data_IF_770770004835
#
_entry.id   IF_770770004835
#
_cell.length_a   1.000
_cell.length_b   1.000
_cell.length_c   1.000
_cell.angle_alpha   90.00
_cell.angle_beta   90.00
_cell.angle_gamma   90.00
#
_symmetry.space_group_name_H-M   'P 1'
#
loop_
_entity.id
_entity.type
_entity.pdbx_description
1 polymer ?
#
# COMPACT_ATOMS: atom_id res chain seq x y z
N UNK A 1 -22.68 6.43 31.86
CA UNK A 1 -21.73 6.77 30.78
C UNK A 1 -20.30 6.37 31.18
N UNK A 2 -20.02 5.14 30.67
CA UNK A 2 -18.41 5.33 30.94
C UNK A 2 -17.43 5.98 30.18
N UNK A 3 -16.28 5.95 31.38
CA UNK A 3 -15.67 7.37 31.37
C UNK A 3 -14.66 6.79 29.64
N UNK A 4 -14.49 8.04 28.50
CA UNK A 4 -13.89 7.47 27.54
C UNK A 4 -12.62 7.49 27.97
N UNK A 5 -11.99 6.11 27.26
CA UNK A 5 -10.72 6.31 27.63
C UNK A 5 -9.59 6.77 26.83
N UNK A 6 -8.99 7.79 27.37
CA UNK A 6 -7.99 8.58 26.85
C UNK A 6 -6.85 8.13 26.13
N UNK A 7 -6.87 7.78 24.63
CA UNK A 7 -5.79 7.62 24.10
C UNK A 7 -4.90 8.43 23.60
N UNK A 8 -4.29 7.81 24.24
CA UNK A 8 -2.53 8.68 24.25
C UNK A 8 -1.85 7.99 22.98
N UNK A 9 -1.68 8.80 21.89
CA UNK A 9 -0.91 8.00 20.83
C UNK A 9 0.37 8.50 20.95
N UNK A 10 1.30 7.44 21.26
CA UNK A 10 2.53 7.55 21.04
C UNK A 10 3.62 7.70 19.49
N UNK A 11 4.30 8.14 19.70
CA UNK A 11 5.43 8.55 18.69
C UNK A 11 7.28 7.82 18.67
N UNK A 12 7.34 7.26 18.04
CA UNK A 12 8.71 6.82 17.82
C UNK A 12 9.58 7.35 17.20
N UNK A 13 9.25 7.75 15.77
CA UNK A 13 10.06 8.61 14.77
C UNK A 13 9.23 10.49 14.87
N UNK A 14 10.22 11.17 14.56
CA UNK A 14 9.79 12.56 14.13
C UNK A 14 10.50 13.05 13.68
N UNK A 15 10.13 13.39 12.33
CA UNK A 15 11.05 14.20 10.97
C UNK A 15 10.31 15.83 11.34
N UNK A 16 11.15 16.63 11.40
CA UNK A 16 10.20 18.21 11.18
C UNK A 16 11.54 19.25 10.79
N UNK A 17 10.84 20.08 9.68
CA UNK A 17 11.68 21.08 8.91
C UNK A 17 10.58 21.77 8.47
N UNK A 18 11.24 23.12 8.01
CA UNK A 18 10.59 24.63 7.43
C UNK A 18 8.77 24.37 7.25
N UNK A 19 8.44 23.17 6.93
CA UNK A 19 7.23 23.14 6.11
C UNK A 19 6.31 22.09 6.63
N UNK A 20 6.98 20.92 7.59
CA UNK A 20 5.86 19.75 7.69
C UNK A 20 6.54 19.37 9.25
N UNK A 21 5.49 18.61 10.23
CA UNK A 21 6.10 18.17 11.27
C UNK A 21 5.56 16.61 10.73
N UNK A 22 6.19 15.35 10.71
CA UNK A 22 5.44 14.36 10.44
C UNK A 22 5.55 13.29 11.94
N UNK A 23 5.25 12.91 12.27
CA UNK A 23 5.12 11.79 13.52
C UNK A 23 5.00 10.42 12.87
N UNK A 24 5.16 9.40 13.07
CA UNK A 24 5.35 7.48 12.82
C UNK A 24 5.24 6.95 14.04
N UNK A 25 4.72 5.98 14.20
CA UNK A 25 5.12 5.19 14.99
C UNK A 25 5.20 3.56 14.37
N UNK A 26 6.20 3.01 14.97
CA UNK A 26 6.70 1.43 14.01
C UNK A 26 5.96 0.46 14.62
N UNK A 27 5.37 0.49 15.74
CA UNK A 27 4.46 -0.66 16.11
C UNK A 27 2.95 -0.09 15.56
N UNK A 28 2.55 0.61 15.41
CA UNK A 28 0.87 0.81 14.89
C UNK A 28 0.91 0.68 13.27
N UNK A 29 2.11 1.41 12.82
CA UNK A 29 1.92 1.96 11.85
C UNK A 29 1.26 3.30 11.45
N UNK A 30 0.46 4.08 12.37
CA UNK A 30 0.21 5.52 11.95
C UNK A 30 1.22 6.17 12.04
N UNK A 31 1.03 7.13 10.88
CA UNK A 31 1.78 8.43 10.33
C UNK A 31 0.76 9.48 10.70
N UNK A 32 1.14 10.76 11.29
CA UNK A 32 0.83 12.01 11.04
C UNK A 32 1.49 12.64 10.65
N UNK A 33 1.20 13.52 9.24
CA UNK A 33 1.43 14.83 8.50
C UNK A 33 1.05 16.04 8.87
N UNK A 34 1.64 16.80 9.40
CA UNK A 34 0.76 18.34 9.40
C UNK A 34 2.23 19.27 9.09
N UNK A 35 1.42 20.33 7.81
CA UNK A 35 1.77 21.39 7.87
C UNK A 35 2.16 21.91 8.87
N UNK A 36 3.11 23.48 8.65
CA UNK A 36 3.75 24.02 9.68
C UNK A 36 3.49 25.26 8.75
N UNK A 37 3.67 26.62 10.13
CA UNK A 37 4.26 27.70 9.79
C UNK A 37 2.89 28.60 9.01
N UNK A 38 1.86 28.15 9.21
CA UNK A 38 0.39 28.33 8.64
C UNK A 38 0.21 27.46 7.00
N UNK A 39 1.30 26.90 6.73
CA UNK A 39 0.47 25.94 5.25
C UNK A 39 0.32 25.18 5.29
N UNK A 40 -0.73 24.13 4.75
CA UNK A 40 -1.88 23.29 4.44
C UNK A 40 -0.88 21.81 4.76
N UNK A 41 -1.05 20.69 4.34
CA UNK A 41 -0.70 19.38 4.39
C UNK A 41 0.84 19.97 2.92
N UNK A 42 1.92 19.46 3.50
CA UNK A 42 2.76 19.57 2.51
C UNK A 42 2.83 18.68 1.07
N UNK A 43 3.09 19.35 0.01
CA UNK A 43 2.99 18.51 -1.23
C UNK A 43 3.98 17.60 -1.32
N UNK A 44 5.65 18.08 -1.46
CA UNK A 44 6.44 16.84 -1.19
C UNK A 44 7.67 16.75 -0.46
N UNK A 45 7.64 15.32 0.11
CA UNK A 45 9.13 15.74 1.14
C UNK A 45 9.92 15.18 0.39
N UNK A 46 10.76 15.11 1.66
CA UNK A 46 12.68 15.05 1.00
C UNK A 46 13.10 13.96 0.31
N UNK A 47 12.37 12.69 0.36
CA UNK A 47 12.09 11.66 -0.12
C UNK A 47 11.20 11.01 0.39
N UNK A 48 10.13 9.91 -0.27
CA UNK A 48 9.00 9.47 0.49
C UNK A 48 9.29 8.44 1.78
N UNK A 49 7.99 8.93 2.69
CA UNK A 49 8.07 8.31 3.87
C UNK A 49 7.53 6.93 3.61
N UNK A 50 6.58 6.11 2.50
CA UNK A 50 6.92 4.68 2.09
C UNK A 50 6.95 4.44 0.95
N UNK A 51 8.52 3.96 0.95
CA UNK A 51 8.58 3.30 -0.42
C UNK A 51 8.13 1.95 -0.67
N UNK A 52 7.01 2.14 -2.07
CA UNK A 52 6.82 0.57 -2.71
C UNK A 52 7.93 -0.10 -3.37
N UNK A 53 9.01 -1.06 -2.77
CA UNK A 53 10.09 -2.36 -3.32
C UNK A 53 9.14 -3.09 -3.82
N UNK A 54 9.49 -3.64 -5.30
CA UNK A 54 9.15 -4.65 -6.29
C UNK A 54 11.12 -5.57 -6.00
N UNK A 55 10.94 -6.41 -5.47
CA UNK A 55 11.82 -7.48 -5.08
C UNK A 55 11.33 -8.67 -5.91
N UNK A 56 10.37 -8.78 -5.67
CA UNK A 56 10.09 -10.11 -6.97
C UNK A 56 10.21 -9.72 -8.61
N UNK A 57 10.53 -10.29 -9.67
CA UNK A 57 10.70 -10.33 -10.93
C UNK A 57 9.93 -11.49 -11.81
N UNK A 58 9.75 -12.30 -10.68
CA UNK A 58 8.63 -13.33 -11.31
C UNK A 58 7.55 -14.08 -10.37
N UNK A 59 6.87 -14.14 -11.17
CA UNK A 59 5.25 -15.05 -10.53
C UNK A 59 4.71 -16.23 -11.17
N UNK A 60 4.01 -17.25 -10.34
CA UNK A 60 3.54 -18.16 -10.94
C UNK A 60 2.00 -17.93 -10.83
N UNK A 61 1.56 -17.51 -10.45
CA UNK A 61 0.35 -16.97 -10.10
C UNK A 61 -0.33 -16.67 -11.84
N UNK A 62 0.19 -16.27 -12.43
CA UNK A 62 -0.61 -15.76 -13.92
C UNK A 62 -1.62 -14.80 -13.54
N UNK A 63 -2.06 -13.61 -12.38
CA UNK A 63 -3.34 -13.67 -12.59
C UNK A 63 -4.05 -12.88 -13.47
N UNK A 64 -5.12 -13.51 -14.13
CA UNK A 64 -5.98 -12.32 -15.46
C UNK A 64 -5.61 -10.50 -14.88
N UNK A 65 -6.02 -10.39 -13.92
CA UNK A 65 -5.90 -8.50 -13.94
C UNK A 65 -4.96 -8.18 -12.80
N UNK A 66 -3.74 -8.71 -13.49
CA UNK A 66 -2.24 -8.45 -12.64
C UNK A 66 -2.18 -7.40 -13.72
N UNK A 67 -1.84 -6.38 -12.73
CA UNK A 67 -1.53 -4.90 -13.33
C UNK A 67 0.29 -4.63 -13.84
N UNK A 68 1.15 -5.39 -13.31
CA UNK A 68 2.15 -5.99 -13.27
C UNK A 68 2.43 -6.64 -14.50
N UNK A 69 1.23 -7.15 -15.23
CA UNK A 69 1.64 -8.33 -16.31
C UNK A 69 1.95 -9.58 -16.35
N UNK A 70 2.91 -10.19 -17.41
CA UNK A 70 3.45 -11.85 -16.80
C UNK A 70 4.35 -12.02 -17.54
N UNK A 71 5.49 -11.06 -17.79
CA UNK A 71 7.05 -10.91 -18.00
C UNK A 71 7.73 -11.54 -16.64
N UNK A 72 8.12 -11.87 -16.89
CA UNK A 72 9.56 -12.16 -16.24
C UNK A 72 10.79 -12.29 -16.20
N UNK A 73 10.84 -11.11 -14.83
CA UNK A 73 12.54 -10.56 -14.82
C UNK A 73 12.99 -11.27 -13.69
N UNK A 74 14.33 -10.71 -13.77
CA UNK A 74 15.45 -11.18 -12.56
C UNK A 74 14.71 -10.42 -11.04
N UNK A 75 14.80 -11.13 -9.99
CA UNK A 75 13.92 -10.50 -9.15
C UNK A 75 15.39 -9.79 -8.64
N UNK A 76 15.23 -9.04 -7.10
CA UNK A 76 16.00 -7.33 -6.80
C UNK A 76 17.18 -8.49 -6.37
N UNK A 77 18.57 -7.96 -6.42
CA UNK A 77 19.76 -8.52 -5.82
C UNK A 77 19.56 -7.97 -4.60
N UNK A 78 19.72 -8.66 -3.10
CA UNK A 78 19.96 -8.19 -1.93
C UNK A 78 21.11 -7.18 -1.65
N UNK A 79 22.00 -6.76 -2.37
CA UNK A 79 22.85 -5.73 -2.70
C UNK A 79 22.42 -4.54 -3.10
N UNK A 80 21.49 -4.44 -3.93
CA UNK A 80 20.71 -3.27 -4.64
C UNK A 80 19.46 -2.73 -3.22
N UNK A 81 18.54 -3.66 -2.98
CA UNK A 81 18.06 -3.87 -1.69
C UNK A 81 18.79 -3.32 -0.24
N UNK A 82 19.56 -3.32 -0.23
CA UNK A 82 20.51 -3.12 1.20
C UNK A 82 21.09 -1.56 0.57
N UNK A 83 21.34 -1.22 -0.50
CA UNK A 83 21.80 -0.30 -0.90
C UNK A 83 20.74 1.12 -1.54
N UNK A 84 19.76 0.57 -1.40
CA UNK A 84 18.46 1.82 -1.36
C UNK A 84 18.07 1.56 0.08
N UNK A 85 17.87 1.15 1.01
CA UNK A 85 17.34 1.18 2.77
C UNK A 85 18.31 2.47 3.27
N UNK A 86 19.88 2.08 2.54
CA UNK A 86 20.87 2.89 3.21
C UNK A 86 20.84 4.11 2.91
N UNK A 87 20.15 4.86 1.82
CA UNK A 87 19.85 5.97 1.10
C UNK A 87 18.63 6.49 1.95
N UNK A 88 18.13 5.94 2.03
CA UNK A 88 15.99 6.10 1.99
C UNK A 88 16.11 6.01 4.00
N UNK A 89 16.24 5.41 4.45
CA UNK A 89 16.42 4.86 5.91
C UNK A 89 15.75 5.99 6.94
N UNK A 90 16.55 7.08 6.51
CA UNK A 90 16.77 8.56 7.72
C UNK A 90 15.35 9.10 7.52
N UNK A 91 14.59 9.04 5.94
CA UNK A 91 13.50 9.40 5.82
C UNK A 91 11.82 8.82 5.26
N UNK A 92 12.49 7.30 5.00
CA UNK A 92 11.64 6.43 4.66
C UNK A 92 10.99 5.98 6.13
N UNK A 93 9.71 5.58 6.70
CA UNK A 93 9.50 5.33 7.92
C UNK A 93 9.58 3.47 7.49
N UNK A 94 8.33 3.10 6.36
CA UNK A 94 8.17 1.89 5.82
C UNK A 94 8.30 1.78 4.31
N UNK A 95 8.47 0.42 3.95
CA UNK A 95 8.71 -0.23 2.83
C UNK A 95 7.66 -0.90 2.40
N UNK A 96 6.84 -0.70 1.32
CA UNK A 96 5.73 -1.93 1.29
C UNK A 96 6.60 -2.88 0.31
N UNK A 97 6.95 -4.39 0.30
CA UNK A 97 7.51 -5.15 -0.08
C UNK A 97 6.42 -5.85 -1.71
N UNK A 98 6.65 -6.22 -2.35
CA UNK A 98 6.01 -6.32 -3.98
C UNK A 98 6.81 -7.36 -5.19
N UNK A 99 6.17 -6.95 -6.12
CA UNK A 99 6.93 -7.00 -7.89
C UNK A 99 5.52 -7.82 -8.28
N UNK A 100 6.08 -9.02 -8.94
CA UNK A 100 5.79 -9.74 -10.15
C UNK A 100 5.18 -10.94 -9.07
N UNK A 101 5.57 -11.05 -7.71
CA UNK A 101 5.26 -12.22 -7.43
C UNK A 101 5.38 -11.64 -5.71
N UNK A 102 5.06 -13.01 -4.82
CA UNK A 102 5.35 -13.05 -3.20
C UNK A 102 6.35 -12.77 -2.78
N UNK A 103 6.82 -11.63 -2.07
CA UNK A 103 7.95 -11.39 -1.62
C UNK A 103 8.55 -11.85 -0.97
N UNK A 104 7.90 -13.00 -0.24
CA UNK A 104 8.41 -13.94 1.11
C UNK A 104 8.86 -15.14 0.27
N UNK A 105 8.90 -15.69 -1.05
CA UNK A 105 9.55 -16.09 -2.19
C UNK A 105 10.28 -15.88 -2.67
N UNK A 106 11.08 -14.65 -1.82
CA UNK A 106 12.47 -14.05 -2.54
C UNK A 106 13.43 -14.75 -1.74
N UNK A 107 14.78 -15.53 -2.38
CA UNK A 107 15.61 -16.53 -1.53
C UNK A 107 16.30 -15.62 -0.41
N UNK A 108 16.17 -14.37 -0.38
CA UNK A 108 16.97 -13.55 0.71
C UNK A 108 15.99 -12.64 1.27
N UNK A 109 14.17 -13.39 1.71
CA UNK A 109 13.27 -12.23 2.16
C UNK A 109 13.61 -12.15 3.52
N UNK A 110 14.45 -12.78 4.14
CA UNK A 110 14.76 -12.88 5.77
C UNK A 110 15.74 -11.72 6.04
N UNK A 111 16.88 -11.57 5.18
CA UNK A 111 17.81 -10.64 5.13
C UNK A 111 17.41 -9.08 4.90
N UNK A 112 16.44 -9.25 3.75
CA UNK A 112 16.05 -7.96 3.42
C UNK A 112 15.12 -7.50 4.56
N UNK A 113 14.14 -8.25 5.14
CA UNK A 113 13.59 -7.87 6.70
C UNK A 113 14.42 -7.53 7.47
N UNK A 114 15.15 -8.11 7.62
CA UNK A 114 16.28 -7.92 8.90
C UNK A 114 16.98 -6.87 8.74
N UNK A 115 16.85 -6.44 7.50
CA UNK A 115 18.08 -5.10 7.24
C UNK A 115 16.91 -4.14 7.17
N UNK A 116 15.47 -4.27 6.81
CA UNK A 116 14.89 -2.72 7.02
C UNK A 116 14.94 -2.42 8.89
N UNK A 117 14.56 -3.89 9.43
CA UNK A 117 14.58 -3.28 10.95
C UNK A 117 15.70 -2.54 11.49
N UNK A 118 17.02 -3.29 11.17
CA UNK A 118 18.47 -3.29 11.37
C UNK A 118 18.34 -1.38 11.34
N UNK A 119 17.94 -1.04 10.20
CA UNK A 119 18.24 0.24 9.92
C UNK A 119 16.77 1.08 10.57
N UNK A 120 15.82 0.86 11.26
CA UNK A 120 14.35 1.62 11.76
C UNK A 120 13.49 1.85 10.84
N UNK A 121 13.26 1.14 9.55
CA UNK A 121 12.60 0.79 8.70
C UNK A 121 11.47 -0.32 8.43
N UNK A 122 9.98 0.25 8.78
CA UNK A 122 9.30 -0.90 8.99
C UNK A 122 9.00 -1.77 7.52
N UNK A 123 9.00 -3.17 7.72
CA UNK A 123 9.00 -3.53 6.23
C UNK A 123 7.54 -4.45 6.51
N UNK A 124 6.64 -3.91 5.30
CA UNK A 124 5.43 -4.62 4.99
C UNK A 124 5.31 -5.41 3.51
N UNK A 125 4.40 -6.62 3.53
CA UNK A 125 4.20 -6.88 1.90
C UNK A 125 3.41 -7.67 1.89
N UNK A 126 2.52 -7.91 0.31
CA UNK A 126 1.38 -8.64 0.28
C UNK A 126 1.96 -9.84 -0.21
N UNK A 127 0.98 -10.89 0.02
CA UNK A 127 1.49 -12.49 -0.20
C UNK A 127 -0.06 -12.94 -1.43
N UNK A 128 0.09 -13.87 -1.92
CA UNK A 128 -1.28 -14.43 -2.00
C UNK A 128 -1.38 -15.39 -0.97
N UNK A 129 -0.53 -16.14 -0.48
CA UNK A 129 -0.78 -17.30 0.43
C UNK A 129 -0.52 -18.42 -0.03
N UNK A 130 0.32 -18.99 -1.20
CA UNK A 130 -0.10 -19.76 -2.08
C UNK A 130 1.56 -20.86 -1.27
N UNK A 131 1.35 -21.77 -0.73
CA UNK A 131 2.68 -22.95 -0.43
C UNK A 131 3.19 -21.84 1.21
N UNK A 132 2.08 -21.16 1.60
CA UNK A 132 3.14 -20.49 2.55
C UNK A 132 3.75 -21.54 3.63
N UNK A 133 5.23 -21.23 4.03
CA UNK A 133 6.19 -22.00 4.67
C UNK A 133 6.09 -21.30 5.85
N UNK A 134 6.15 -22.41 7.04
CA UNK A 134 6.32 -22.25 8.87
C UNK A 134 7.35 -20.73 8.77
N UNK A 135 8.96 -21.26 8.21
CA UNK A 135 9.72 -20.45 8.24
C UNK A 135 9.57 -18.72 7.89
N UNK A 136 8.31 -18.89 6.94
CA UNK A 136 7.99 -17.87 6.20
C UNK A 136 7.20 -16.61 7.13
N UNK A 137 6.44 -17.43 7.68
CA UNK A 137 5.70 -16.80 9.49
C UNK A 137 6.67 -16.57 10.13
N UNK A 138 7.44 -16.90 10.80
CA UNK A 138 8.15 -16.58 11.85
C UNK A 138 9.36 -15.76 11.35
N UNK A 139 9.14 -14.95 9.78
CA UNK A 139 10.08 -13.85 9.29
C UNK A 139 9.21 -12.45 9.43
N UNK A 140 8.19 -13.08 8.86
CA UNK A 140 6.79 -11.79 9.19
C UNK A 140 6.45 -11.69 10.95
N UNK A 141 6.63 -11.98 11.51
CA UNK A 141 7.07 -11.41 12.82
C UNK A 141 7.35 -10.00 12.81
N UNK A 142 8.45 -10.21 12.17
CA UNK A 142 9.48 -8.55 12.27
C UNK A 142 8.47 -7.73 10.98
N UNK A 143 7.59 -7.65 10.31
CA UNK A 143 7.11 -7.04 9.48
C UNK A 143 5.68 -6.17 10.49
N UNK A 144 5.39 -5.04 10.17
CA UNK A 144 4.61 -4.03 10.32
C UNK A 144 3.15 -4.58 9.89
N UNK A 145 2.73 -4.99 9.26
CA UNK A 145 1.55 -5.64 8.73
C UNK A 145 2.02 -6.53 7.54
N UNK A 146 1.02 -7.70 7.53
CA UNK A 146 1.11 -8.15 6.32
C UNK A 146 -0.57 -8.17 5.99
N UNK A 147 -0.59 -8.58 4.27
CA UNK A 147 -1.92 -8.11 3.59
C UNK A 147 -1.91 -9.62 2.49
N UNK A 148 -2.78 -10.41 2.55
CA UNK A 148 -3.05 -11.42 1.66
C UNK A 148 -4.24 -10.82 0.74
N UNK A 149 -3.74 -11.38 -0.32
CA UNK A 149 -4.89 -11.40 -1.58
C UNK A 149 -5.88 -12.52 -0.97
N UNK A 150 -7.43 -11.70 -1.71
CA UNK A 150 -8.40 -12.44 -1.60
C UNK A 150 -8.58 -12.94 -2.84
N UNK A 151 -8.05 -14.47 -2.94
CA UNK A 151 -8.44 -15.34 -4.14
C UNK A 151 -9.72 -16.25 -3.85
N UNK A 152 -10.18 -16.15 -2.80
CA UNK A 152 -11.88 -17.23 -2.25
C UNK A 152 -11.16 -18.34 -2.55
N UNK A 153 -9.71 -18.63 -2.15
CA UNK A 153 -9.23 -20.18 -2.28
C UNK A 153 -9.16 -21.06 -0.89
N UNK A 154 -8.82 -21.89 -0.65
CA UNK A 154 -8.61 -22.76 0.55
C UNK A 154 -6.87 -21.74 0.54
N UNK A 155 -6.00 -21.91 0.34
CA UNK A 155 -4.99 -21.48 0.60
C UNK A 155 -4.57 -20.17 0.94
N UNK A 156 -5.73 -19.02 0.51
CA UNK A 156 -5.90 -17.75 1.11
C UNK A 156 -6.59 -17.66 2.52
N UNK A 157 -7.55 -18.57 3.09
CA UNK A 157 -7.97 -18.54 3.90
C UNK A 157 -7.30 -19.39 5.44
N UNK A 158 -5.90 -20.72 4.81
CA UNK A 158 -4.80 -21.37 5.58
C UNK A 158 -4.18 -19.68 5.87
N UNK A 159 -3.57 -19.13 4.78
CA UNK A 159 -2.46 -18.08 5.22
C UNK A 159 -3.09 -16.99 5.51
N UNK A 160 -4.17 -16.35 5.92
CA UNK A 160 -4.92 -15.70 7.03
C UNK A 160 -4.99 -16.35 8.56
N UNK A 161 -5.08 -17.62 8.73
CA UNK A 161 -5.43 -18.23 9.83
C UNK A 161 -4.08 -18.17 10.48
N UNK A 162 -3.21 -18.63 9.74
CA UNK A 162 -2.07 -18.57 10.09
C UNK A 162 -0.93 -17.70 10.73
N UNK A 163 -1.11 -16.36 10.07
CA UNK A 163 -0.59 -15.46 10.17
C UNK A 163 -1.40 -14.56 11.50
N UNK A 164 -2.72 -14.70 11.75
CA UNK A 164 -3.60 -14.18 12.82
C UNK A 164 -3.03 -15.49 14.14
N UNK A 165 -2.86 -16.52 13.79
CA UNK A 165 -2.38 -17.74 15.08
C UNK A 165 -0.74 -17.17 15.22
N UNK A 166 0.00 -16.56 14.59
CA UNK A 166 0.99 -16.07 14.52
C UNK A 166 1.32 -14.58 15.34
N UNK A 167 -0.19 -14.05 15.65
CA UNK A 167 -0.37 -12.36 16.28
C UNK A 167 0.40 -11.54 14.95
N UNK A 168 0.45 -12.24 13.94
CA UNK A 168 0.93 -10.77 13.14
C UNK A 168 -0.10 -10.28 12.74
N UNK A 169 -0.02 -9.17 12.71
CA UNK A 169 -1.16 -8.07 12.31
C UNK A 169 -1.57 -8.37 10.46
N UNK A 170 -2.67 -8.88 10.62
CA UNK A 170 -3.09 -9.58 8.66
C UNK A 170 -4.28 -8.35 8.25
N UNK A 171 -3.97 -8.22 7.09
CA UNK A 171 -4.85 -7.12 6.42
C UNK A 171 -5.52 -8.36 5.41
N UNK A 172 -6.70 -8.20 4.34
CA UNK A 172 -7.01 -8.84 3.53
C UNK A 172 -7.18 -7.29 2.08
N UNK A 173 -6.46 -7.72 1.15
CA UNK A 173 -6.18 -7.42 0.19
C UNK A 173 -7.41 -7.55 -0.64
N UNK A 174 -8.29 -6.67 -0.98
CA UNK A 174 -9.60 -7.37 -1.64
C UNK A 174 -9.67 -5.58 -3.13
N UNK A 175 -9.99 -6.65 -4.73
CA UNK A 175 -9.71 -5.68 -5.55
C UNK A 175 -11.38 -5.63 -5.49
N UNK A 176 -11.63 -4.39 -5.68
CA UNK A 176 -13.00 -3.89 -5.97
C UNK A 176 -12.73 -3.39 -7.49
N UNK A 177 -13.69 -4.39 -8.07
CA UNK A 177 -14.38 -4.20 -9.82
C UNK A 177 -15.52 -4.40 -9.91
N UNK A 178 -16.09 -4.33 -11.16
CA UNK A 178 -17.59 -4.43 -11.72
C UNK A 178 -18.19 -5.91 -11.21
N UNK A 179 -17.28 -6.92 -11.03
CA UNK A 179 -17.65 -7.98 -10.54
C UNK A 179 -17.45 -8.75 -9.16
N UNK A 180 -16.54 -7.88 -8.63
CA UNK A 180 -16.68 -8.08 -7.10
C UNK A 180 -17.64 -7.04 -6.14
N UNK A 181 -17.94 -6.20 -6.84
CA UNK A 181 -18.91 -4.91 -6.23
C UNK A 181 -19.94 -5.35 -5.61
N UNK A 182 -20.58 -6.38 -5.13
CA UNK A 182 -21.63 -6.88 -4.42
C UNK A 182 -20.70 -7.22 -3.49
N UNK A 183 -19.87 -8.23 -3.50
CA UNK A 183 -19.09 -8.78 -2.36
C UNK A 183 -18.74 -7.72 -1.58
N UNK A 184 -17.63 -7.04 -1.98
CA UNK A 184 -17.13 -5.42 -1.41
C UNK A 184 -17.91 -4.45 -0.55
N UNK A 185 -19.28 -4.53 -0.84
CA UNK A 185 -20.19 -3.34 -0.64
C UNK A 185 -20.91 -4.30 0.79
N UNK A 186 -21.39 -5.82 0.48
CA UNK A 186 -21.73 -6.99 1.30
C UNK A 186 -20.70 -7.02 2.71
N UNK A 187 -19.55 -7.17 2.44
CA UNK A 187 -18.40 -7.07 3.18
C UNK A 187 -18.27 -6.10 4.09
N UNK A 188 -18.58 -4.21 3.74
CA UNK A 188 -18.60 -2.98 4.53
C UNK A 188 -20.30 -2.84 5.28
N UNK A 189 -21.14 -4.09 4.93
CA UNK A 189 -22.34 -3.51 5.34
C UNK A 189 -22.12 -4.84 6.63
N UNK A 190 -21.01 -5.37 6.76
CA UNK A 190 -21.50 -5.94 7.61
C UNK A 190 -21.68 -7.72 7.49
N UNK A 191 -21.63 -8.28 6.28
CA UNK A 191 -22.32 -9.20 5.69
C UNK A 191 -21.17 -10.18 5.37
N UNK A 192 -21.24 -11.40 6.42
CA UNK A 192 -19.72 -12.37 6.40
C UNK A 192 -19.73 -12.96 5.08
N UNK A 193 -19.34 -12.43 3.83
CA UNK A 193 -18.72 -13.03 2.65
C UNK A 193 -18.53 -14.12 2.32
N UNK A 194 -17.02 -14.64 4.00
CA UNK A 194 -16.40 -15.57 3.44
C UNK A 194 -17.14 -16.77 4.50
N UNK A 195 -18.39 -16.82 4.73
CA UNK A 195 -18.99 -18.06 5.45
C UNK A 195 -17.97 -18.76 6.77
N UNK A 196 -17.50 -17.50 7.52
CA UNK A 196 -17.09 -18.11 8.41
C UNK A 196 -16.04 -18.55 8.71
N UNK A 197 -14.72 -18.44 7.48
CA UNK A 197 -13.49 -19.19 7.29
C UNK A 197 -12.64 -17.79 7.42
N UNK A 198 -12.98 -16.93 7.52
CA UNK A 198 -11.92 -15.50 8.15
C UNK A 198 -12.68 -14.97 9.75
N UNK A 199 -11.51 -15.33 10.42
CA UNK A 199 -11.94 -14.87 11.99
C UNK A 199 -12.06 -13.28 11.69
N UNK A 200 -12.63 -12.43 11.62
CA UNK A 200 -13.02 -11.26 11.42
C UNK A 200 -12.95 -10.41 12.96
N UNK A 201 -12.83 -11.34 14.09
CA UNK A 201 -12.95 -10.32 15.38
C UNK A 201 -11.17 -10.37 15.28
N UNK A 202 -10.45 -10.54 14.89
CA UNK A 202 -9.22 -11.04 14.87
C UNK A 202 -8.05 -10.20 13.66
N UNK A 203 -9.15 -9.90 12.42
CA UNK A 203 -8.62 -9.20 11.27
C UNK A 203 -8.16 -8.16 11.70
N UNK A 204 -7.18 -7.41 11.15
CA UNK A 204 -6.76 -5.83 11.25
C UNK A 204 -7.88 -5.08 10.64
N UNK A 205 -7.64 -5.36 9.03
CA UNK A 205 -7.95 -4.20 8.01
C UNK A 205 -8.48 -5.32 6.82
N UNK A 206 -9.87 -4.90 6.25
CA UNK A 206 -9.66 -4.94 5.04
C UNK A 206 -9.32 -3.34 4.06
N UNK A 207 -8.36 -3.64 3.03
CA UNK A 207 -8.24 -2.93 2.07
C UNK A 207 -8.60 -3.35 0.87
N UNK A 208 -9.56 -1.91 0.03
CA UNK A 208 -10.17 -2.08 -1.06
C UNK A 208 -9.42 -1.60 -2.30
N UNK A 209 -8.97 -2.11 -3.30
CA UNK A 209 -7.87 -1.67 -4.22
C UNK A 209 -8.63 -1.50 -5.26
N UNK A 210 -8.98 -0.11 -5.97
CA UNK A 210 -9.87 -0.27 -7.22
C UNK A 210 -9.01 -1.10 -8.37
N UNK A 211 -9.64 -1.71 -9.32
CA UNK A 211 -9.27 -2.50 -10.43
C UNK A 211 -8.35 -1.70 -11.35
N UNK A 212 -7.64 -1.76 -11.54
CA UNK A 212 -6.46 -0.98 -12.81
C UNK A 212 -6.04 -1.90 -14.27
N UNK A 213 -6.97 -1.10 -15.43
CA UNK A 213 -6.62 -1.69 -16.12
C UNK A 213 -5.42 -1.23 -16.97
N UNK A 214 -4.20 -1.90 -16.55
CA UNK A 214 -2.82 -1.95 -16.53
C UNK A 214 -2.00 -3.26 -16.68
N UNK A 215 -1.20 -3.65 -17.28
CA UNK A 215 -0.43 -4.83 -17.41
C UNK A 215 -1.47 -5.49 -18.53
N UNK A 216 -1.85 -7.15 -17.48
CA UNK A 216 -3.02 -8.03 -17.89
C UNK A 216 -4.37 -7.45 -17.92
N UNK A 217 -4.16 -7.12 -16.90
CA UNK A 217 -5.21 -6.12 -16.54
C UNK A 217 -6.19 -4.91 -17.81
N UNK A 218 -5.62 -4.95 -18.89
CA UNK A 218 -5.68 -4.31 -20.02
C UNK A 218 -6.63 -4.82 -20.91
N UNK A 219 -6.38 -6.08 -21.06
CA UNK A 219 -7.57 -6.87 -21.57
C UNK A 219 -9.05 -7.20 -20.62
N UNK A 220 -8.95 -6.64 -20.04
CA UNK A 220 -10.16 -7.02 -18.64
C UNK A 220 -10.90 -5.43 -18.59
N UNK A 221 -11.02 -4.38 -19.28
CA UNK A 221 -11.72 -3.51 -19.21
C UNK A 221 -12.90 -3.39 -18.87
N UNK A 222 -13.80 -4.70 -18.83
CA UNK A 222 -14.89 -4.95 -18.12
C UNK A 222 -15.01 -4.75 -17.02
N UNK A 223 -14.23 -5.14 -16.05
CA UNK A 223 -14.07 -5.22 -14.81
C UNK A 223 -13.70 -4.02 -13.95
N UNK A 224 -13.24 -2.61 -14.97
CA UNK A 224 -13.89 -1.55 -14.59
C UNK A 224 -15.26 -0.70 -14.15
N UNK A 225 -15.13 -1.12 -12.50
CA UNK A 225 -16.33 -0.24 -12.48
C UNK A 225 -17.01 1.04 -12.60
N UNK A 226 -18.66 0.82 -12.66
CA UNK A 226 -19.23 1.70 -13.04
C UNK A 226 -19.57 2.85 -12.53
N UNK A 227 -19.89 3.79 -12.85
CA UNK A 227 -19.92 5.49 -12.07
C UNK A 227 -20.57 5.17 -10.79
N UNK A 228 -22.16 4.52 -11.01
CA UNK A 228 -22.86 4.39 -10.36
C UNK A 228 -22.49 3.17 -9.23
N UNK A 229 -21.58 2.29 -9.56
CA UNK A 229 -20.39 1.38 -8.49
C UNK A 229 -19.98 1.88 -7.62
N UNK A 230 -19.18 3.25 -8.38
CA UNK A 230 -18.27 3.86 -7.68
C UNK A 230 -18.85 4.98 -6.09
N UNK A 231 -19.94 5.77 -6.97
CA UNK A 231 -20.67 6.28 -5.94
C UNK A 231 -21.16 5.51 -4.94
N UNK A 232 -22.15 4.02 -5.03
CA UNK A 232 -22.32 3.40 -3.93
C UNK A 232 -21.63 2.97 -2.77
N UNK A 233 -20.09 2.50 -3.66
CA UNK A 233 -19.01 2.06 -2.92
C UNK A 233 -18.04 3.27 -1.67
N UNK A 234 -17.95 4.59 -2.86
CA UNK A 234 -18.06 5.75 -1.83
C UNK A 234 -18.53 6.04 -0.52
N UNK A 235 -19.88 5.87 -0.46
CA UNK A 235 -21.08 6.15 0.49
C UNK A 235 -20.64 4.93 1.43
N UNK A 236 -20.80 3.69 0.82
CA UNK A 236 -20.45 2.48 1.80
C UNK A 236 -19.01 2.44 3.02
N UNK A 237 -17.86 2.95 1.87
CA UNK A 237 -16.70 3.17 2.78
C UNK A 237 -16.96 4.10 3.72
N UNK A 238 -17.44 5.50 3.55
CA UNK A 238 -17.51 6.26 4.74
C UNK A 238 -18.44 6.56 5.63
N UNK A 239 -19.43 5.14 5.84
CA UNK A 239 -20.59 4.15 6.71
C UNK A 239 -20.31 2.85 7.10
N UNK A 240 -19.00 2.32 7.13
CA UNK A 240 -18.86 1.00 7.48
C UNK A 240 -19.86 0.76 8.53
N UNK A 241 -20.51 -1.02 8.66
CA UNK A 241 -21.26 -1.37 9.03
C UNK A 241 -20.51 -3.19 10.02
N UNK A 242 -19.30 -3.05 9.19
CA UNK A 242 -18.49 -4.40 9.75
C UNK A 242 -17.89 -3.97 10.98
N UNK A 243 -17.32 -4.94 11.33
CA UNK A 243 -16.40 -4.97 12.77
C UNK A 243 -14.92 -4.76 12.29
N UNK A 244 -14.50 -4.90 11.34
CA UNK A 244 -13.36 -4.56 10.68
C UNK A 244 -12.84 -3.08 10.13
N UNK A 245 -11.37 -3.09 10.38
CA UNK A 245 -11.21 -1.64 9.83
C UNK A 245 -11.12 -1.58 8.18
N UNK A 246 -11.58 -0.55 7.81
CA UNK A 246 -11.83 -0.42 6.00
C UNK A 246 -10.89 0.46 5.55
N UNK A 247 -10.36 -0.27 4.80
CA UNK A 247 -9.45 0.70 4.17
C UNK A 247 -9.19 0.58 2.77
N UNK A 248 -8.74 1.66 1.92
CA UNK A 248 -8.64 1.86 -0.01
C UNK A 248 -7.32 2.42 0.11
N UNK A 249 -6.83 2.17 -1.63
CA UNK A 249 -5.75 2.67 -1.66
C UNK A 249 -6.25 4.19 -2.42
N UNK A 250 -5.39 4.57 -2.67
CA UNK A 250 -5.28 6.24 -3.13
C UNK A 250 -6.13 6.24 -4.46
N UNK A 251 -5.87 5.46 -5.24
CA UNK A 251 -6.53 5.63 -6.07
C UNK A 251 -8.67 5.54 -6.38
N UNK A 252 -8.89 4.54 -5.12
CA UNK A 252 -10.25 4.64 -4.25
C UNK A 252 -10.53 5.98 -4.04
N UNK A 253 -9.67 6.93 -3.43
CA UNK A 253 -9.94 7.48 -2.48
C UNK A 253 -10.42 8.64 -3.57
N UNK A 254 -9.95 8.97 -4.61
CA UNK A 254 -10.19 10.00 -5.13
C UNK A 254 -11.33 10.00 -5.61
N UNK A 255 -11.82 8.66 -5.82
CA UNK A 255 -13.17 8.32 -6.58
C UNK A 255 -14.16 8.71 -5.36
N UNK A 256 -13.78 8.57 -3.82
CA UNK A 256 -14.57 8.76 -2.58
C UNK A 256 -14.73 10.19 -2.33
N UNK A 257 -13.43 11.02 -2.50
CA UNK A 257 -13.60 12.35 -2.43
C UNK A 257 -14.74 13.23 -3.92
N UNK A 258 -14.61 12.75 -4.85
CA UNK A 258 -15.22 12.80 -5.99
C UNK A 258 -16.96 13.02 -5.85
N UNK A 259 -17.15 11.70 -4.97
CA UNK A 259 -18.64 11.51 -4.69
C UNK A 259 -19.39 11.90 -3.93
N UNK A 260 -18.96 11.75 -2.58
CA UNK A 260 -18.71 11.93 -1.33
C UNK A 260 -18.10 13.52 -0.56
N UNK A 261 -18.65 13.78 0.30
CA UNK A 261 -18.48 15.11 0.83
C UNK A 261 -17.91 14.33 2.50
N UNK A 262 -16.84 14.15 3.10
CA UNK A 262 -16.66 13.42 4.27
C UNK A 262 -16.38 14.31 5.52
N UNK A 263 -17.04 13.91 6.49
CA UNK A 263 -16.40 14.81 7.37
C UNK A 263 -15.59 15.24 7.77
N UNK A 264 -15.20 15.95 8.73
CA UNK A 264 -13.48 16.25 8.88
C UNK A 264 -12.86 15.47 9.74
N UNK A 265 -13.32 14.54 10.67
CA UNK A 265 -12.21 13.54 10.79
C UNK A 265 -11.82 12.44 9.94
N UNK A 266 -12.77 12.21 9.06
CA UNK A 266 -13.07 11.08 8.08
C UNK A 266 -11.51 11.63 6.64
N UNK A 267 -12.07 13.34 6.63
CA UNK A 267 -11.43 13.75 5.76
C UNK A 267 -9.42 13.65 6.42
N UNK A 268 -9.52 14.06 7.41
CA UNK A 268 -7.91 13.71 8.31
C UNK A 268 -7.45 12.53 7.68
N UNK A 269 -8.18 11.02 7.67
CA UNK A 269 -8.12 9.65 7.14
C UNK A 269 -8.41 9.37 5.99
N UNK A 270 -7.95 10.27 4.94
CA UNK A 270 -8.22 9.88 3.32
C UNK A 270 -7.50 10.79 3.13
N UNK A 271 -6.25 9.78 2.13
CA UNK A 271 -5.19 10.48 1.52
C UNK A 271 -5.35 10.04 -0.04
N UNK A 272 -5.49 11.19 -0.47
CA UNK A 272 -5.45 11.53 -2.11
C UNK A 272 -4.41 10.76 -2.87
N UNK A 273 -3.88 10.70 -4.21
CA UNK A 273 -2.82 10.06 -4.36
C UNK A 273 -1.72 10.59 -3.85
N UNK A 274 -0.84 10.14 -3.85
CA UNK A 274 0.93 9.81 -3.12
C UNK A 274 1.72 9.70 -3.68
N UNK A 275 1.31 9.45 -4.93
CA UNK A 275 2.72 9.39 -5.74
C UNK A 275 3.28 10.52 -6.47
N UNK A 276 4.99 10.33 -6.26
CA UNK A 276 5.46 11.10 -6.17
C UNK A 276 5.58 12.59 -4.84
N UNK A 277 4.67 12.01 -4.13
CA UNK A 277 4.41 13.15 -3.05
C UNK A 277 4.88 12.57 -1.81
N UNK A 278 3.98 11.63 -1.37
CA UNK A 278 4.53 10.66 -0.19
C UNK A 278 5.17 9.40 -0.59
N UNK A 279 5.19 8.97 -1.53
CA UNK A 279 5.54 7.40 -2.11
C UNK A 279 5.62 7.48 -3.53
N UNK A 280 6.84 6.15 -3.15
CA UNK A 280 7.53 5.85 -4.79
C UNK A 280 7.40 4.39 -5.02
N UNK A 281 7.60 3.98 -6.43
CA UNK A 281 7.87 2.48 -6.83
C UNK A 281 9.06 2.38 -7.08
N UNK A 282 10.34 1.43 -6.69
CA UNK A 282 11.20 1.13 -7.16
C UNK A 282 11.09 -0.57 -7.41
N UNK A 283 11.42 -0.98 -8.92
CA UNK A 283 11.55 -2.19 -9.52
C UNK A 283 12.33 -3.11 -9.57
N UNK A 284 12.03 -4.41 -9.51
CA UNK A 284 13.38 -5.25 -9.47
C UNK A 284 14.29 -5.09 -10.55
N UNK A 285 14.39 -4.35 -11.56
CA UNK A 285 14.90 -3.74 -11.92
C UNK A 285 15.44 -2.80 -11.95
N UNK A 286 15.65 -1.89 -10.58
CA UNK A 286 16.19 -0.77 -10.39
C UNK A 286 15.73 0.41 -11.10
N UNK A 287 14.57 0.43 -11.46
CA UNK A 287 14.26 1.75 -11.79
C UNK A 287 12.84 2.38 -10.81
N UNK A 288 13.38 3.61 -10.71
CA UNK A 288 12.28 4.71 -9.74
C UNK A 288 11.67 5.16 -10.65
N UNK A 289 10.19 4.77 -10.02
CA UNK A 289 8.94 5.38 -10.87
C UNK A 289 7.99 6.31 -9.85
N UNK A 290 7.43 7.15 -10.22
CA UNK A 290 6.24 7.97 -9.49
C UNK A 290 5.63 7.38 -8.76
N UNK A 291 4.74 6.37 -9.41
CA UNK A 291 4.32 5.22 -8.85
C UNK A 291 3.83 3.68 -8.88
N UNK A 292 3.60 2.60 -8.83
CA UNK A 292 3.76 1.66 -9.51
C UNK A 292 3.06 0.94 -10.51
N UNK A 293 1.80 1.85 -10.96
CA UNK A 293 1.26 1.94 -12.44
C UNK A 293 1.86 2.76 -13.55
N UNK A 294 2.35 3.96 -12.98
CA UNK A 294 3.07 4.40 -13.91
C UNK A 294 3.91 3.64 -14.87
N UNK A 295 3.90 4.49 -16.49
CA UNK A 295 4.90 3.87 -17.45
C UNK A 295 6.15 4.46 -17.42
N UNK A 296 6.32 5.87 -17.22
CA UNK A 296 8.03 6.86 -17.24
C UNK A 296 8.47 6.29 -15.66
N UNK A 297 9.58 5.98 -15.99
CA UNK A 297 10.78 5.63 -14.77
C UNK A 297 11.99 6.52 -15.18
N UNK A 298 12.78 6.24 -13.69
CA UNK A 298 14.28 6.92 -14.05
C UNK A 298 14.75 5.86 -13.42
N UNK A 299 16.31 5.10 -13.97
CA UNK A 299 16.82 4.25 -13.50
C UNK A 299 17.71 4.40 -12.09
N UNK A 300 18.12 3.51 -11.30
CA UNK A 300 18.80 4.17 -9.91
C UNK A 300 19.77 3.82 -10.09
N UNK A 301 20.90 4.31 -9.97
CA UNK A 301 22.34 3.59 -9.96
C UNK A 301 22.59 3.24 -8.56
N UNK A 302 24.05 2.20 -8.36
CA UNK A 302 23.96 2.27 -7.07
C UNK A 302 25.00 2.92 -6.39
N UNK A 303 25.18 4.17 -6.94
CA UNK A 303 26.13 5.39 -6.30
C UNK A 303 24.86 6.56 -5.08
N UNK A 304 23.60 5.90 -5.30
CA UNK A 304 22.54 7.05 -4.72
C UNK A 304 22.06 8.19 -5.21
N UNK A 305 21.44 8.00 -6.35
CA UNK A 305 20.91 8.78 -6.70
C UNK A 305 19.73 9.30 -6.68
N UNK A 306 19.25 8.78 -5.84
CA UNK A 306 17.60 8.68 -5.59
C UNK A 306 16.89 9.55 -5.20
N UNK A 307 17.97 10.34 -4.26
CA UNK A 307 17.50 12.09 -3.60
C UNK A 307 17.15 12.95 -5.15
N UNK A 308 18.04 12.86 -5.72
CA UNK A 308 18.39 13.50 -7.26
C UNK A 308 17.01 13.28 -7.75
N UNK A 309 17.33 11.68 -7.91
CA UNK A 309 15.65 11.24 -8.96
C UNK A 309 14.17 11.91 -8.28
N UNK A 310 14.16 11.77 -7.22
CA UNK A 310 12.47 11.90 -6.44
C UNK A 310 12.68 13.53 -6.50
N UNK A 311 13.86 14.53 -6.54
CA UNK A 311 13.38 16.00 -6.45
C UNK A 311 13.45 16.12 -7.81
N UNK A 312 14.52 15.83 -8.88
CA UNK A 312 14.90 16.82 -9.89
C UNK A 312 14.56 15.72 -10.94
N UNK A 313 13.69 14.27 -11.05
CA UNK A 313 13.87 13.79 -12.77
C UNK A 313 12.17 14.37 -13.48
N UNK A 314 11.96 14.84 -14.05
CA UNK A 314 10.87 14.89 -15.14
C UNK A 314 9.73 13.88 -14.88
N UNK A 315 9.64 12.21 -14.77
CA UNK A 315 8.55 11.89 -14.24
C UNK A 315 8.17 12.31 -13.04
N UNK A 316 8.80 12.54 -11.96
CA UNK A 316 8.42 12.83 -10.86
C UNK A 316 7.91 14.63 -11.09
N UNK A 317 8.26 14.97 -11.44
CA UNK A 317 8.19 16.35 -11.61
C UNK A 317 6.66 16.52 -12.24
N UNK A 318 6.59 16.01 -13.16
CA UNK A 318 4.69 15.91 -14.30
C UNK A 318 3.65 15.45 -13.15
N UNK A 319 4.36 14.05 -12.29
CA UNK A 319 3.40 13.89 -11.42
C UNK A 319 2.91 14.91 -9.99
N UNK A 320 3.75 15.82 -9.70
CA UNK A 320 4.07 16.67 -8.37
C UNK A 320 2.92 18.13 -9.26
N UNK A 321 3.17 18.40 -10.66
CA UNK A 321 2.60 19.52 -11.55
C UNK A 321 1.38 18.98 -11.34
N UNK A 322 0.88 17.93 -11.79
CA UNK A 322 -0.74 17.59 -12.10
C UNK A 322 -1.58 17.73 -11.19
N UNK A 323 -0.78 16.89 -9.98
CA UNK A 323 -1.62 16.86 -8.64
C UNK A 323 -1.80 18.36 -8.16
N UNK A 324 -0.69 19.47 -7.89
CA UNK A 324 -0.69 19.99 -7.51
C UNK A 324 -2.01 21.70 -8.21
N UNK A 325 -2.12 21.43 -9.51
CA UNK A 325 -3.08 22.03 -10.32
C UNK A 325 -4.48 21.05 -10.06
N UNK A 326 -4.47 19.73 -9.62
CA UNK A 326 -5.85 18.76 -9.75
C UNK A 326 -5.87 17.94 -8.56
N UNK A 327 -6.51 18.59 -7.02
CA UNK A 327 -5.75 17.85 -5.89
C UNK A 327 -5.92 15.72 -6.61
N UNK A 328 -7.31 15.90 -6.88
CA UNK A 328 -8.13 14.30 -6.71
C UNK A 328 -8.00 14.00 -8.32
N UNK A 329 -7.31 14.15 -9.14
CA UNK A 329 -6.85 13.74 -10.19
C UNK A 329 -5.36 12.72 -9.92
N UNK A 330 -6.01 11.61 -10.85
CA UNK A 330 -4.66 10.04 -11.33
C UNK A 330 -3.97 11.19 -12.66
N UNK A 331 -2.42 11.22 -12.41
CA UNK A 331 -1.89 11.31 -13.26
C UNK A 331 -1.66 11.02 -14.67
N UNK A 332 -1.93 9.29 -14.42
CA UNK A 332 -2.17 8.15 -15.55
C UNK A 332 -3.37 8.25 -15.52
N UNK A 333 -4.63 8.68 -15.33
CA UNK A 333 -6.39 8.38 -15.93
C UNK A 333 -6.83 7.52 -15.33
N UNK A 334 -6.62 7.00 -14.22
CA UNK A 334 -7.58 5.98 -13.47
C UNK A 334 -8.87 6.74 -12.82
#
# INVERSE_FOLDING_TARGET
MKPKKKVVLKFDKRFVNDDYELLFNSSTGLELLQGVNGKDDPFSLCLPSLLDIGVMGTCKNRCQFCYQGHEQRPNMKLSDFMSIIDVVHQHTNQVALGGHGDPNKHPQFAEMVEYCRKHNVTPNYTTSGIELADDEIEISKMCGAVAVSDYEKNFTYDALKRFMDAGIKTNIHQIFDAKTFHKCTSLINGIDYWSGRVDIDRLNAVIFLLFKPQGSGKKMRFLIPTETQLEIMSDRILSPKCKFKVGMDSCLANHVLKYQTPSKLQAMSIDTCEAARMSGYITPDMKFKPCSFAECSTEVNLNGNLSEIWNESEPFKFFRDVLQQKSNTCPIGF
#
